data_IF_008156876248
#
_entry.id   IF_008156876248
#
_cell.length_a   1.000
_cell.length_b   1.000
_cell.length_c   1.000
_cell.angle_alpha   90.00
_cell.angle_beta   90.00
_cell.angle_gamma   90.00
#
_symmetry.space_group_name_H-M   'P 1'
#
loop_
_entity.id
_entity.type
_entity.pdbx_description
1 polymer ?
#
# COMPACT_ATOMS: atom_id res chain seq x y z
N UNK A 1 9.47 2.25 17.98
CA UNK A 1 10.36 0.92 17.35
C UNK A 1 9.89 -0.28 18.52
N UNK A 2 9.77 -1.48 17.94
CA UNK A 2 9.48 -2.41 19.41
C UNK A 2 10.51 -3.53 19.31
N UNK A 3 11.50 -3.44 18.13
CA UNK A 3 12.64 -4.29 17.86
C UNK A 3 13.47 -3.60 16.65
N UNK A 4 14.82 -4.93 16.69
CA UNK A 4 14.97 -4.70 15.05
C UNK A 4 15.12 -6.53 14.38
N UNK A 5 15.14 -6.74 13.41
CA UNK A 5 15.21 -8.45 12.86
C UNK A 5 16.05 -8.15 11.51
N UNK A 6 16.35 -9.35 11.20
CA UNK A 6 16.58 -8.80 9.67
C UNK A 6 15.98 -9.59 8.76
N UNK A 7 15.49 -8.81 7.79
CA UNK A 7 14.93 -9.19 6.18
C UNK A 7 15.76 -10.21 5.65
N UNK A 8 15.03 -11.37 5.05
CA UNK A 8 15.57 -12.07 3.72
C UNK A 8 16.80 -11.75 3.08
N UNK A 9 16.37 -10.72 2.64
CA UNK A 9 18.07 -9.95 1.97
C UNK A 9 19.14 -9.29 2.94
N UNK A 10 18.89 -9.58 4.15
CA UNK A 10 20.20 -9.67 5.35
C UNK A 10 20.01 -7.80 5.56
N UNK A 11 18.59 -6.97 5.22
CA UNK A 11 18.85 -5.54 5.86
C UNK A 11 18.21 -5.63 6.85
N UNK A 12 18.20 -4.73 8.17
CA UNK A 12 17.77 -4.40 8.98
C UNK A 12 16.11 -4.00 9.10
N UNK A 13 15.67 -5.11 10.02
CA UNK A 13 14.12 -5.11 9.85
C UNK A 13 13.56 -4.11 11.20
N UNK A 14 13.14 -3.00 10.75
CA UNK A 14 12.24 -2.43 12.65
C UNK A 14 10.98 -2.97 12.48
N UNK A 15 11.19 -3.34 13.36
CA UNK A 15 9.57 -3.82 14.19
C UNK A 15 8.98 -2.46 14.91
N UNK A 16 7.68 -2.35 13.98
CA UNK A 16 6.55 -1.50 14.54
C UNK A 16 5.42 -1.99 14.38
N UNK A 17 3.98 -1.42 15.20
CA UNK A 17 2.65 -1.43 14.94
C UNK A 17 2.28 -0.86 13.70
N UNK A 18 1.01 -1.50 12.79
CA UNK A 18 0.48 -0.98 12.00
C UNK A 18 0.50 0.92 12.17
N UNK A 19 -0.12 0.82 13.26
CA UNK A 19 0.15 2.71 13.58
C UNK A 19 0.96 3.09 13.50
N UNK A 20 2.24 2.85 13.62
CA UNK A 20 3.40 3.10 13.78
C UNK A 20 4.31 3.38 12.51
N UNK A 21 3.46 2.32 11.43
CA UNK A 21 4.39 2.40 10.05
C UNK A 21 3.05 3.46 9.46
N UNK A 22 1.70 3.84 9.80
CA UNK A 22 0.92 4.71 9.08
C UNK A 22 1.51 6.02 9.39
N UNK A 23 2.07 6.18 10.61
CA UNK A 23 2.42 7.35 11.43
C UNK A 23 3.99 7.35 10.46
N UNK A 24 4.72 6.66 10.40
CA UNK A 24 5.95 7.34 9.64
C UNK A 24 5.83 7.52 8.49
N UNK A 25 4.99 6.75 7.57
CA UNK A 25 5.20 6.91 6.14
C UNK A 25 3.78 8.53 5.93
N UNK A 26 3.02 8.69 6.77
CA UNK A 26 2.49 10.25 7.04
C UNK A 26 3.63 11.15 7.53
N UNK A 27 4.28 10.96 8.51
CA UNK A 27 5.45 12.17 8.64
C UNK A 27 6.54 12.19 7.14
N UNK A 28 6.96 10.95 6.60
CA UNK A 28 7.40 11.62 5.10
C UNK A 28 6.62 11.82 3.74
N UNK A 29 5.48 11.89 3.98
CA UNK A 29 4.45 12.42 2.87
C UNK A 29 4.02 13.63 2.91
N UNK A 30 4.38 14.22 4.39
CA UNK A 30 3.90 15.47 4.51
C UNK A 30 4.72 16.18 5.01
N UNK A 31 5.80 16.09 5.38
CA UNK A 31 7.01 16.92 5.78
C UNK A 31 7.22 18.04 5.25
N UNK A 32 7.89 18.81 5.55
CA UNK A 32 8.51 20.49 4.78
C UNK A 32 10.25 19.73 4.74
N UNK A 33 10.85 18.83 5.16
CA UNK A 33 12.01 18.58 4.95
C UNK A 33 12.25 18.24 3.58
N UNK A 34 13.24 18.91 2.83
CA UNK A 34 13.48 18.71 1.35
C UNK A 34 13.72 17.65 1.24
N UNK A 35 14.52 16.69 1.58
CA UNK A 35 14.88 14.85 1.53
C UNK A 35 14.11 14.15 1.58
N UNK A 36 12.73 14.21 2.56
CA UNK A 36 11.93 13.66 2.38
C UNK A 36 10.96 14.02 1.59
N UNK A 37 10.70 15.19 1.00
CA UNK A 37 10.15 16.00 -0.42
C UNK A 37 10.06 14.81 -1.54
N UNK A 38 11.45 15.19 -1.53
CA UNK A 38 12.16 14.43 -2.66
C UNK A 38 12.24 12.88 -3.07
N UNK A 39 12.47 12.59 -1.89
CA UNK A 39 11.85 10.52 -1.84
C UNK A 39 10.55 10.43 -2.00
N UNK A 40 9.41 10.91 -1.53
CA UNK A 40 8.17 10.83 -1.53
C UNK A 40 7.66 11.46 -3.11
N UNK A 41 7.97 12.70 -3.42
CA UNK A 41 8.15 13.03 -4.91
C UNK A 41 8.40 11.95 -5.71
N UNK A 42 9.99 11.71 -5.86
CA UNK A 42 10.40 10.83 -6.68
C UNK A 42 9.23 9.37 -6.77
N UNK A 43 8.89 8.88 -5.83
CA UNK A 43 8.14 7.28 -5.44
C UNK A 43 7.19 8.00 -6.17
N UNK A 44 6.33 8.75 -6.38
CA UNK A 44 5.06 9.67 -7.32
C UNK A 44 5.35 9.45 -8.72
N UNK A 45 6.41 10.48 -9.24
CA UNK A 45 6.78 10.55 -10.05
C UNK A 45 7.38 9.06 -11.32
N UNK A 46 7.72 8.18 -10.30
CA UNK A 46 7.90 7.19 -10.72
C UNK A 46 7.55 5.67 -9.97
N UNK A 47 6.29 5.59 -10.12
CA UNK A 47 5.78 4.39 -9.58
C UNK A 47 5.75 2.98 -9.69
N UNK A 48 6.65 2.60 -11.17
CA UNK A 48 6.94 1.66 -11.94
C UNK A 48 8.26 0.99 -11.14
N UNK A 49 8.66 1.93 -10.65
CA UNK A 49 10.42 1.96 -10.08
C UNK A 49 10.06 1.69 -8.58
N UNK A 50 8.83 1.93 -8.26
CA UNK A 50 8.41 1.27 -6.68
C UNK A 50 8.16 0.27 -6.53
N UNK A 51 7.06 -0.33 -7.08
CA UNK A 51 6.53 -1.78 -7.36
C UNK A 51 6.68 -2.35 -8.62
N UNK A 52 6.85 -1.89 -9.45
CA UNK A 52 7.15 -2.55 -11.16
C UNK A 52 5.85 -2.28 -11.83
N UNK A 53 6.22 -2.89 -12.91
CA UNK A 53 4.81 -2.42 -13.99
C UNK A 53 3.39 -3.29 -13.81
N UNK A 54 2.91 -2.86 -13.63
CA UNK A 54 1.30 -3.16 -13.61
C UNK A 54 0.91 -4.07 -12.21
N UNK A 55 1.86 -3.57 -10.97
CA UNK A 55 1.63 -3.87 -9.69
C UNK A 55 0.99 -2.41 -9.11
N UNK A 56 -0.32 -3.10 -8.05
CA UNK A 56 -1.15 -2.64 -7.21
C UNK A 56 -0.50 -1.05 -7.06
N UNK A 57 0.37 -0.74 -6.51
CA UNK A 57 0.73 0.26 -6.21
C UNK A 57 0.95 1.04 -6.99
N UNK A 58 1.79 0.57 -8.18
CA UNK A 58 2.62 1.50 -9.10
C UNK A 58 0.57 1.59 -10.14
N UNK A 59 -0.35 1.01 -10.21
CA UNK A 59 -1.51 1.78 -10.43
C UNK A 59 -2.34 2.62 -10.02
N UNK A 60 -2.30 2.51 -8.53
CA UNK A 60 -3.20 2.91 -7.43
C UNK A 60 -2.05 4.81 -7.70
N UNK A 61 -1.16 5.02 -7.94
CA UNK A 61 -0.38 6.23 -7.91
C UNK A 61 -0.30 6.60 -9.37
N UNK A 62 -0.44 5.80 -9.95
CA UNK A 62 -0.70 6.37 -11.51
C UNK A 62 -1.90 6.93 -11.36
N UNK A 63 -3.16 6.58 -11.09
CA UNK A 63 -4.54 6.96 -11.54
C UNK A 63 -5.45 8.05 -10.23
N UNK A 64 -4.28 7.55 -9.01
CA UNK A 64 -5.10 8.89 -8.06
C UNK A 64 -4.03 9.73 -7.49
N UNK A 65 -3.96 10.98 -7.81
CA UNK A 65 -3.11 12.07 -8.05
C UNK A 65 -2.79 12.57 -6.40
N UNK A 66 -1.10 12.92 -6.33
CA UNK A 66 -0.40 12.78 -5.31
C UNK A 66 -0.32 11.63 -3.82
N UNK A 67 -1.66 10.14 -4.58
CA UNK A 67 -1.32 9.24 -3.65
C UNK A 67 0.46 8.44 -3.32
N UNK A 68 0.72 8.27 -2.43
CA UNK A 68 1.88 7.50 -2.00
C UNK A 68 1.64 6.20 -1.71
N UNK A 69 1.66 4.92 -1.97
CA UNK A 69 1.36 3.67 -1.70
C UNK A 69 3.29 2.80 -2.00
N UNK A 70 3.36 1.86 -0.90
CA UNK A 70 4.00 0.88 -0.80
C UNK A 70 3.83 -0.23 -0.56
N UNK A 71 3.72 -1.68 -1.25
CA UNK A 71 3.82 -2.73 -0.96
C UNK A 71 4.71 -3.74 -0.25
N UNK A 72 4.56 -4.39 1.05
CA UNK A 72 5.75 -5.02 1.48
C UNK A 72 5.34 -6.69 1.45
N UNK A 73 6.05 -7.44 1.84
CA UNK A 73 6.12 -8.93 1.76
C UNK A 73 4.42 -9.01 2.67
N UNK A 74 4.34 -10.38 2.82
CA UNK A 74 3.72 -11.12 3.49
C UNK A 74 1.92 -9.69 4.09
N UNK A 75 1.62 -9.55 2.88
CA UNK A 75 0.11 -8.57 2.44
C UNK A 75 0.50 -7.37 3.47
N UNK A 76 1.49 -6.92 3.65
CA UNK A 76 1.71 -5.34 4.28
C UNK A 76 0.95 -4.19 3.11
N UNK A 77 0.95 -3.28 3.62
CA UNK A 77 0.33 -2.05 2.33
C UNK A 77 0.75 -0.84 3.24
N UNK A 78 0.82 0.28 2.86
CA UNK A 78 0.89 1.44 3.23
C UNK A 78 0.75 2.52 2.03
N UNK A 79 -0.66 3.08 2.50
CA UNK A 79 -0.74 4.08 1.51
C UNK A 79 -1.18 5.84 2.26
N UNK A 80 -0.88 6.59 1.36
CA UNK A 80 -0.78 7.81 2.07
C UNK A 80 -1.05 9.11 1.33
N UNK A 81 -2.12 9.86 1.28
CA UNK A 81 -2.76 10.83 0.78
C UNK A 81 -2.21 12.14 0.77
N UNK A 82 -2.30 13.12 0.01
CA UNK A 82 -1.14 14.28 -0.22
C UNK A 82 -1.59 15.24 0.74
N UNK A 83 -2.91 15.03 1.15
CA UNK A 83 -3.51 15.91 2.68
C UNK A 83 -2.84 15.19 3.94
N UNK A 84 -2.54 13.95 4.08
CA UNK A 84 -1.51 13.41 5.22
C UNK A 84 -2.55 11.96 5.71
N UNK A 85 -3.62 12.17 5.02
CA UNK A 85 -4.94 10.98 5.64
C UNK A 85 -4.05 9.33 5.12
N UNK A 86 -3.67 8.40 5.89
CA UNK A 86 -2.96 7.42 5.57
C UNK A 86 -3.20 6.40 6.32
N UNK A 87 -2.94 5.46 5.75
CA UNK A 87 -3.86 3.58 5.85
C UNK A 87 -2.54 2.85 6.02
N UNK A 88 -2.37 1.62 7.00
CA UNK A 88 -1.62 0.83 6.61
C UNK A 88 -2.44 -0.65 6.99
N UNK A 89 -2.30 -1.57 6.20
CA UNK A 89 -3.11 -2.86 5.92
C UNK A 89 -1.61 -4.22 6.32
N UNK A 90 -2.40 -4.99 7.01
CA UNK A 90 -1.50 -6.20 7.19
C UNK A 90 -3.38 -7.06 6.74
N UNK A 91 -2.98 -8.22 6.07
CA UNK A 91 -3.64 -9.33 5.74
C UNK A 91 -3.34 -10.42 6.76
N UNK A 92 -4.04 -10.70 7.81
CA UNK A 92 -3.43 -11.77 8.54
C UNK A 92 -2.69 -13.15 7.93
N UNK A 93 -3.21 -13.89 7.02
CA UNK A 93 -2.68 -14.68 6.18
C UNK A 93 -1.24 -14.72 5.65
N UNK A 94 -0.74 -13.05 5.37
CA UNK A 94 0.43 -13.00 4.48
C UNK A 94 0.08 -12.78 2.99
N UNK A 95 -1.56 -13.42 2.78
CA UNK A 95 -1.68 -13.51 0.91
C UNK A 95 -2.71 -12.45 0.54
N UNK A 96 -1.74 -12.06 -0.80
CA UNK A 96 -1.60 -10.13 -0.97
C UNK A 96 -3.04 -10.73 -2.22
N UNK A 97 -4.19 -11.65 -1.97
CA UNK A 97 -5.02 -11.78 -3.19
C UNK A 97 -6.25 -11.02 -2.33
N UNK A 98 -5.99 -10.29 -1.19
CA UNK A 98 -6.91 -9.77 -0.62
C UNK A 98 -6.76 -7.94 -1.13
N UNK A 99 -5.51 -7.50 -1.14
CA UNK A 99 -5.45 -6.41 -0.89
C UNK A 99 -5.87 -5.19 -1.63
N UNK A 100 -6.29 -5.79 -3.16
CA UNK A 100 -6.87 -4.89 -3.79
C UNK A 100 -7.82 -4.38 -3.57
N UNK A 101 -8.89 -5.53 -3.04
CA UNK A 101 -10.28 -5.53 -2.19
C UNK A 101 -10.49 -4.14 -1.02
N UNK A 102 -8.93 -5.00 -0.28
CA UNK A 102 -9.17 -3.73 0.89
C UNK A 102 -8.66 -2.78 0.91
N UNK A 103 -7.94 -2.41 -0.01
CA UNK A 103 -7.18 -1.28 -0.10
C UNK A 103 -8.16 -0.06 -1.12
N UNK A 104 -8.90 -0.79 -1.57
CA UNK A 104 -10.41 -0.16 -2.71
C UNK A 104 -11.12 0.59 -1.64
N UNK A 105 -11.57 -0.38 -0.54
CA UNK A 105 -12.67 -0.18 0.17
C UNK A 105 -12.17 0.82 1.65
N UNK A 106 -11.20 0.58 1.67
CA UNK A 106 -10.24 1.34 2.82
C UNK A 106 -10.50 3.23 2.19
N UNK A 107 -9.80 3.08 0.91
CA UNK A 107 -9.65 4.45 0.45
C UNK A 107 -10.99 4.87 0.24
N UNK A 108 -12.38 4.41 -0.75
CA UNK A 108 -13.59 4.39 -0.36
C UNK A 108 -13.69 5.46 0.74
N UNK A 109 -13.50 5.02 1.92
CA UNK A 109 -14.25 5.56 3.13
C UNK A 109 -13.09 6.64 3.44
N UNK A 110 -12.14 7.37 2.71
CA UNK A 110 -11.52 8.39 2.54
C UNK A 110 -12.27 9.22 1.49
N UNK A 111 -13.04 8.57 1.11
CA UNK A 111 -13.80 9.48 -0.65
C UNK A 111 -13.07 9.48 -1.77
N UNK A 112 -12.07 8.56 -1.97
CA UNK A 112 -11.23 8.63 -2.96
C UNK A 112 -12.28 6.97 -3.86
N UNK A 113 -12.52 7.43 -5.09
CA UNK A 113 -13.15 6.38 -6.04
C UNK A 113 -11.42 5.37 -6.77
N UNK A 114 -11.33 4.72 -5.86
CA UNK A 114 -10.05 3.97 -6.54
C UNK A 114 -10.45 3.10 -7.14
N UNK A 115 -10.87 2.88 -8.74
CA UNK A 115 -10.60 2.18 -9.52
C UNK A 115 -10.29 0.91 -9.94
N UNK A 116 -10.13 -0.16 -9.02
CA UNK A 116 -9.70 -1.27 -8.94
C UNK A 116 -10.35 -2.83 -9.92
N UNK A 117 -9.87 -3.66 -10.66
CA UNK A 117 -10.30 -4.53 -11.14
C UNK A 117 -10.97 -5.62 -10.19
N UNK A 118 -11.77 -6.12 -9.88
CA UNK A 118 -12.22 -7.04 -9.00
C UNK A 118 -11.74 -8.35 -9.65
N UNK A 119 -11.08 -9.01 -7.76
CA UNK A 119 -10.31 -9.89 -7.66
C UNK A 119 -11.34 -11.13 -7.68
N UNK A 120 -11.37 -11.94 -8.97
CA UNK A 120 -11.89 -13.65 -8.81
C UNK A 120 -11.38 -14.33 -8.23
N UNK A 121 -12.34 -15.23 -7.88
CA UNK A 121 -11.49 -17.12 -7.27
C UNK A 121 -11.89 -17.62 -7.90
N UNK A 122 -10.93 -18.97 -8.77
CA UNK A 122 -11.12 -19.25 -9.50
C UNK A 122 -11.20 -20.85 -9.31
N UNK A 123 -12.14 -21.79 -9.78
CA UNK A 123 -12.58 -22.97 -9.50
C UNK A 123 -12.48 -23.89 -11.22
N UNK A 124 -11.43 -25.02 -10.86
CA UNK A 124 -10.98 -25.31 -12.28
C UNK A 124 -10.68 -24.00 -13.97
N UNK A 125 -10.11 -23.22 -13.30
CA UNK A 125 -9.96 -21.90 -14.31
C UNK A 125 -11.06 -21.15 -14.67
N UNK A 126 -12.04 -21.54 -13.48
CA UNK A 126 -13.69 -20.62 -14.77
C UNK A 126 -14.04 -19.78 -12.70
N UNK A 127 -14.16 -18.77 -13.55
CA UNK A 127 -14.60 -17.77 -11.83
C UNK A 127 -16.02 -18.53 -11.16
N UNK A 128 -15.75 -18.63 -10.13
CA UNK A 128 -16.12 -18.97 -8.95
C UNK A 128 -16.78 -18.60 -7.72
N UNK A 129 -16.29 -17.38 -8.03
CA UNK A 129 -16.86 -16.13 -6.68
C UNK A 129 -15.63 -14.90 -6.75
N UNK A 130 -15.62 -14.00 -6.05
CA UNK A 130 -15.15 -12.23 -5.79
C UNK A 130 -14.86 -12.41 -4.84
N UNK A 131 -13.01 -11.95 -4.63
CA UNK A 131 -12.91 -11.01 -2.74
C UNK A 131 -13.34 -9.72 -2.79
N UNK A 132 -14.31 -9.68 -2.23
CA UNK A 132 -14.78 -8.18 -1.26
C UNK A 132 -14.35 -8.08 0.06
N UNK A 133 -14.47 -6.55 0.65
CA UNK A 133 -14.12 -6.53 1.50
C UNK A 133 -15.73 -6.19 2.19
N UNK A 134 -16.04 -6.26 3.57
CA UNK A 134 -17.19 -6.34 4.25
C UNK A 134 -17.39 -5.48 5.28
N UNK A 135 -16.60 -3.93 4.63
CA UNK A 135 -16.96 -3.15 6.34
C UNK A 135 -16.44 -1.33 5.11
#
# INVERSE_FOLDING_TARGET
MAGVSVDGCGAPLFLFSLLGLARAIRNLTISTDPVHQEVAQACRDYPEMVSGPGRLSTRMMQNIPGLFMKDGAEAVNVTSLADGRTLAIKISDGNARAMPAVTTAALAKFGIDAKEVPVNTLGAGLPVGIIRATF
#
